data_IF_574924054027
#
_entry.id   IF_574924054027
#
_cell.length_a   1.000
_cell.length_b   1.000
_cell.length_c   1.000
_cell.angle_alpha   90.00
_cell.angle_beta   90.00
_cell.angle_gamma   90.00
#
_symmetry.space_group_name_H-M   'P 1'
#
loop_
_entity.id
_entity.type
_entity.pdbx_description
1 polymer ?
#
# COMPACT_ATOMS: atom_id res chain seq x y z
N UNK A 1 21.18 -20.35 9.63
CA UNK A 1 21.10 -18.88 9.01
C UNK A 1 21.02 -18.53 7.53
N UNK A 2 20.06 -18.07 7.43
CA UNK A 2 19.71 -18.12 5.93
C UNK A 2 20.71 -16.45 5.62
N UNK A 3 21.56 -16.98 4.37
CA UNK A 3 22.44 -15.49 4.05
C UNK A 3 21.97 -15.43 2.77
N UNK A 4 21.93 -13.90 2.18
CA UNK A 4 21.99 -14.23 0.45
C UNK A 4 23.55 -14.55 -0.22
N UNK A 5 23.53 -14.92 -1.30
CA UNK A 5 24.89 -15.02 -2.27
C UNK A 5 25.60 -13.93 -2.10
N UNK A 6 26.90 -13.77 -2.43
CA UNK A 6 27.61 -13.21 -2.51
C UNK A 6 27.57 -12.32 -3.38
N UNK A 7 26.89 -13.11 -4.71
CA UNK A 7 26.72 -12.03 -5.91
C UNK A 7 25.73 -11.54 -6.33
N UNK A 8 24.90 -11.51 -5.57
CA UNK A 8 23.72 -10.76 -5.08
C UNK A 8 23.53 -9.50 -4.83
N UNK A 9 22.92 -8.34 -5.50
CA UNK A 9 23.13 -7.29 -5.43
C UNK A 9 21.80 -6.54 -4.66
N UNK A 10 22.30 -5.83 -3.09
CA UNK A 10 21.20 -5.83 -2.69
C UNK A 10 20.66 -4.57 -3.13
N UNK A 11 19.00 -4.81 -3.64
CA UNK A 11 18.38 -3.26 -3.71
C UNK A 11 17.59 -2.65 -2.63
N UNK A 12 17.81 -1.74 -2.76
CA UNK A 12 16.67 -0.35 -1.11
C UNK A 12 15.55 -0.80 -1.75
N UNK A 13 15.17 -1.54 -0.84
CA UNK A 13 13.49 -2.08 -0.71
C UNK A 13 12.52 -1.08 0.66
N UNK A 14 11.65 -0.89 0.47
CA UNK A 14 10.81 -0.56 1.53
C UNK A 14 11.03 -1.50 2.86
N UNK A 15 11.21 -1.04 3.92
CA UNK A 15 11.15 -2.03 5.45
C UNK A 15 9.21 -2.64 5.28
N UNK A 16 8.94 -3.78 4.48
CA UNK A 16 8.04 -4.43 4.80
C UNK A 16 8.07 -4.96 6.12
N UNK A 17 7.16 -5.10 6.87
CA UNK A 17 7.22 -5.28 8.82
C UNK A 17 8.12 -7.36 8.28
N UNK A 18 7.94 -7.89 7.30
CA UNK A 18 8.59 -9.50 6.93
C UNK A 18 9.86 -9.25 6.40
N UNK A 19 9.76 -8.37 5.52
CA UNK A 19 10.74 -7.89 4.39
C UNK A 19 12.15 -8.32 5.13
N UNK A 20 12.86 -9.49 5.08
CA UNK A 20 14.31 -9.77 5.33
C UNK A 20 15.51 -8.24 4.15
N UNK A 21 15.15 -9.11 3.35
CA UNK A 21 16.13 -7.97 2.11
C UNK A 21 15.24 -8.47 0.98
N UNK A 22 15.77 -7.41 -0.65
CA UNK A 22 15.48 -7.55 -1.52
C UNK A 22 16.40 -7.84 -2.09
N UNK A 23 17.23 -8.67 -3.41
CA UNK A 23 18.20 -8.74 -3.84
C UNK A 23 17.82 -8.72 -5.99
N UNK A 24 18.86 -8.16 -6.23
CA UNK A 24 18.63 -8.40 -7.84
C UNK A 24 20.10 -9.66 -8.09
N UNK A 25 19.83 -10.57 -9.21
CA UNK A 25 20.63 -11.90 -10.06
C UNK A 25 20.47 -12.08 -11.01
N UNK A 26 21.64 -12.77 -11.52
CA UNK A 26 21.23 -13.48 -12.85
C UNK A 26 20.85 -15.03 -12.81
N UNK A 27 19.94 -15.93 -13.27
CA UNK A 27 20.12 -17.14 -12.85
C UNK A 27 19.66 -17.95 -14.57
N UNK A 28 20.70 -18.38 -14.60
CA UNK A 28 20.29 -19.08 -16.38
C UNK A 28 20.89 -17.79 -17.23
N UNK A 29 20.87 -17.25 -16.90
CA UNK A 29 21.33 -15.87 -17.72
C UNK A 29 20.26 -14.81 -17.95
N UNK A 30 19.32 -14.99 -17.05
CA UNK A 30 17.66 -14.27 -17.19
C UNK A 30 17.87 -13.43 -15.74
N UNK A 31 17.31 -12.07 -15.66
CA UNK A 31 17.63 -11.12 -14.32
C UNK A 31 16.58 -11.52 -14.18
N UNK A 32 16.38 -11.64 -12.56
CA UNK A 32 15.44 -12.19 -11.50
C UNK A 32 15.87 -11.24 -10.24
N UNK A 33 14.96 -11.03 -9.53
CA UNK A 33 14.83 -10.29 -8.49
C UNK A 33 14.46 -11.34 -7.51
N UNK A 34 14.96 -11.69 -5.75
CA UNK A 34 14.95 -12.82 -5.16
C UNK A 34 14.62 -11.47 -3.91
N UNK A 35 13.94 -12.36 -3.53
CA UNK A 35 12.63 -11.37 -1.97
C UNK A 35 12.96 -12.38 -0.54
N UNK A 36 13.43 -12.10 0.36
CA UNK A 36 13.15 -13.12 1.78
C UNK A 36 12.41 -12.27 2.67
N UNK A 37 11.51 -13.56 2.90
CA UNK A 37 10.29 -12.92 3.98
C UNK A 37 10.49 -13.78 4.80
N UNK A 38 10.98 -13.25 6.53
CA UNK A 38 11.45 -13.87 7.34
C UNK A 38 9.42 -14.35 8.34
N UNK A 39 10.17 -15.67 8.60
CA UNK A 39 8.90 -15.73 9.63
C UNK A 39 8.93 -15.42 10.71
N UNK A 40 8.00 -14.99 11.77
CA UNK A 40 7.47 -14.14 12.72
C UNK A 40 7.79 -15.02 13.84
N UNK A 41 8.73 -14.21 14.94
CA UNK A 41 9.02 -14.80 16.31
C UNK A 41 8.20 -14.97 17.03
N UNK A 42 8.18 -15.53 18.09
CA UNK A 42 7.08 -15.19 19.89
C UNK A 42 7.03 -13.86 19.87
N UNK A 43 7.61 -12.79 19.74
CA UNK A 43 8.13 -11.73 20.18
C UNK A 43 7.57 -10.53 19.37
N UNK A 44 6.59 -10.75 17.65
CA UNK A 44 6.29 -10.42 16.93
C UNK A 44 4.96 -9.64 16.94
N UNK A 45 4.52 -8.84 16.54
CA UNK A 45 3.15 -8.23 16.83
C UNK A 45 2.18 -9.69 16.66
N UNK A 46 1.24 -9.99 17.20
CA UNK A 46 0.23 -11.48 16.56
C UNK A 46 -0.42 -10.84 15.13
N UNK A 47 -0.02 -9.84 14.37
CA UNK A 47 -1.08 -9.48 13.53
C UNK A 47 -0.10 -9.91 11.98
N UNK A 48 0.87 -10.03 11.84
CA UNK A 48 1.88 -11.09 11.38
C UNK A 48 1.77 -12.13 10.88
N UNK A 49 0.62 -12.71 11.99
CA UNK A 49 0.22 -14.54 11.91
C UNK A 49 -1.19 -14.19 11.65
N UNK A 50 -2.16 -13.26 11.85
CA UNK A 50 -3.08 -13.13 11.12
C UNK A 50 -3.13 -13.08 9.47
N UNK A 51 -3.91 -14.10 9.02
CA UNK A 51 -4.18 -14.07 7.51
C UNK A 51 -4.75 -13.17 6.56
N UNK A 52 -5.93 -12.41 7.72
CA UNK A 52 -6.17 -11.42 7.43
C UNK A 52 -5.90 -10.24 7.45
N UNK A 53 -5.38 -9.66 8.60
CA UNK A 53 -4.33 -8.17 8.31
C UNK A 53 -3.57 -7.86 7.53
N UNK A 54 -3.44 -6.74 7.44
CA UNK A 54 -2.57 -6.24 6.02
C UNK A 54 -1.33 -6.92 6.41
N UNK A 55 -0.52 -6.61 7.74
CA UNK A 55 0.31 -7.19 7.42
C UNK A 55 0.76 -8.56 7.81
N UNK A 56 0.27 -9.65 7.30
CA UNK A 56 0.32 -11.18 7.13
C UNK A 56 1.81 -10.94 6.79
N UNK A 57 2.92 -12.24 6.95
CA UNK A 57 4.20 -11.87 6.28
C UNK A 57 4.04 -12.82 5.55
N UNK A 58 3.73 -13.90 5.31
CA UNK A 58 3.24 -15.10 4.54
C UNK A 58 2.40 -14.37 3.02
N UNK A 59 1.49 -13.50 3.09
CA UNK A 59 0.67 -13.14 1.55
C UNK A 59 1.52 -13.15 1.08
N UNK A 60 2.65 -12.50 0.35
CA UNK A 60 3.45 -12.38 -0.78
C UNK A 60 3.75 -14.04 -1.27
N UNK A 61 4.32 -15.09 -1.05
CA UNK A 61 4.29 -16.29 -1.35
C UNK A 61 3.07 -16.64 -1.58
N UNK A 62 2.22 -16.58 -0.76
CA UNK A 62 0.81 -16.80 -0.86
C UNK A 62 -0.43 -16.97 -2.36
N UNK A 63 0.38 -15.38 -2.73
CA UNK A 63 -0.62 -15.06 -3.89
C UNK A 63 0.27 -15.29 -4.96
N UNK A 64 1.40 -15.34 -4.77
CA UNK A 64 2.50 -15.79 -6.37
C UNK A 64 2.13 -17.38 -5.88
N UNK A 65 2.18 -17.94 -5.46
CA UNK A 65 2.09 -19.90 -5.51
C UNK A 65 0.67 -20.00 -5.91
N UNK A 66 -0.70 -19.23 -5.48
CA UNK A 66 -1.81 -19.75 -6.14
C UNK A 66 -2.15 -19.15 -7.32
N UNK A 67 -0.78 -18.13 -8.12
CA UNK A 67 -1.18 -17.34 -9.36
C UNK A 67 -2.38 -17.26 -9.65
N UNK A 68 -3.25 -16.13 -8.69
CA UNK A 68 -4.58 -15.32 -8.48
C UNK A 68 -4.42 -14.05 -9.56
N UNK A 69 -2.90 -13.46 -9.56
CA UNK A 69 -2.93 -12.77 -9.88
C UNK A 69 -1.79 -12.59 -11.52
N UNK A 70 -1.56 -13.57 -11.93
CA UNK A 70 -0.96 -13.70 -13.20
C UNK A 70 -1.86 -13.73 -14.61
N UNK A 71 -3.53 -13.37 -14.20
CA UNK A 71 -4.13 -13.11 -15.77
C UNK A 71 -5.33 -12.34 -15.53
N UNK A 72 -5.15 -11.26 -14.18
CA UNK A 72 -5.93 -10.31 -13.77
C UNK A 72 -6.22 -9.31 -14.79
N UNK A 73 -7.39 -8.27 -14.74
CA UNK A 73 -7.46 -7.19 -15.73
C UNK A 73 -6.72 -6.44 -14.97
N UNK A 74 -5.97 -4.94 -15.67
CA UNK A 74 -5.49 -4.28 -14.97
C UNK A 74 -4.08 -4.21 -14.64
N UNK A 75 -3.66 -5.11 -13.61
CA UNK A 75 -2.89 -5.37 -12.76
C UNK A 75 -2.15 -6.85 -12.90
N UNK A 76 -0.74 -7.14 -13.36
CA UNK A 76 -0.48 -8.76 -13.39
C UNK A 76 0.51 -8.36 -12.56
N UNK A 77 1.10 -9.97 -11.30
CA UNK A 77 2.31 -10.05 -11.44
C UNK A 77 3.43 -10.59 -12.53
N UNK A 78 4.62 -10.71 -12.34
CA UNK A 78 5.37 -11.30 -13.15
C UNK A 78 5.81 -12.66 -12.98
N UNK A 79 6.14 -13.14 -13.65
CA UNK A 79 6.29 -14.95 -14.00
C UNK A 79 7.14 -14.88 -12.68
N UNK A 80 6.50 -15.93 -12.11
CA UNK A 80 7.32 -16.59 -10.30
C UNK A 80 8.06 -17.79 -11.43
N UNK A 81 10.01 -17.97 -10.67
CA UNK A 81 10.69 -18.54 -10.65
C UNK A 81 10.79 -19.88 -9.62
N UNK A 82 10.52 -19.46 -8.53
CA UNK A 82 10.65 -20.36 -7.31
C UNK A 82 10.02 -19.89 -5.96
N UNK A 83 9.45 -20.85 -5.04
CA UNK A 83 9.45 -20.18 -3.98
C UNK A 83 10.31 -21.21 -3.03
N UNK A 84 11.09 -21.11 -1.82
CA UNK A 84 11.62 -21.78 -1.31
C UNK A 84 11.05 -21.54 0.10
N UNK A 85 10.57 -22.43 1.35
CA UNK A 85 10.77 -22.19 2.11
C UNK A 85 11.48 -23.19 3.40
N UNK A 86 11.80 -22.66 4.40
CA UNK A 86 12.94 -23.18 5.48
C UNK A 86 12.54 -22.65 6.67
N UNK A 87 13.16 -23.49 7.95
CA UNK A 87 12.15 -22.76 9.43
C UNK A 87 12.22 -21.15 9.68
N UNK A 88 13.47 -20.65 8.74
CA UNK A 88 13.57 -19.04 8.80
C UNK A 88 12.46 -18.25 8.53
N UNK A 89 12.11 -18.98 7.19
CA UNK A 89 11.48 -17.84 6.39
C UNK A 89 11.09 -18.49 4.89
N UNK A 90 10.76 -17.50 3.83
CA UNK A 90 10.49 -17.76 2.44
C UNK A 90 11.54 -17.36 1.37
N UNK A 91 11.79 -17.53 0.44
CA UNK A 91 12.17 -17.08 -0.51
C UNK A 91 11.49 -17.06 -1.71
N UNK A 92 11.43 -15.82 -2.49
CA UNK A 92 10.63 -15.90 -3.77
C UNK A 92 11.84 -15.63 -4.81
N UNK A 93 11.92 -15.94 -5.33
CA UNK A 93 12.56 -15.67 -7.24
C UNK A 93 11.28 -15.10 -8.33
N UNK A 94 11.60 -14.18 -8.42
CA UNK A 94 10.79 -14.27 -9.55
C UNK A 94 11.47 -12.94 -10.78
N UNK A 95 11.28 -13.11 -12.04
CA UNK A 95 11.37 -12.13 -13.24
C UNK A 95 11.51 -10.95 -12.51
N UNK A 96 12.61 -10.19 -13.26
CA UNK A 96 13.32 -8.62 -13.13
C UNK A 96 11.85 -8.37 -13.77
N UNK A 97 11.21 -6.60 -13.52
CA UNK A 97 10.47 -6.12 -14.51
C UNK A 97 11.05 -5.12 -14.41
N UNK A 98 11.15 -4.43 -16.17
CA UNK A 98 11.74 -3.47 -16.41
C UNK A 98 10.49 -1.78 -15.90
N UNK A 99 11.39 -1.18 -15.38
CA UNK A 99 10.18 -0.16 -15.65
C UNK A 99 10.21 0.25 -16.96
N UNK A 100 8.47 0.55 -16.81
CA UNK A 100 8.42 0.96 -18.44
C UNK A 100 7.58 2.39 -18.73
N UNK A 101 8.13 3.07 -17.31
CA UNK A 101 7.75 4.86 -17.04
C UNK A 101 6.38 4.56 -17.19
N UNK A 102 5.47 3.93 -16.91
CA UNK A 102 3.85 4.16 -16.76
C UNK A 102 3.54 5.81 -16.47
N UNK A 103 2.51 6.21 -17.36
CA UNK A 103 2.08 7.68 -17.22
C UNK A 103 1.22 7.19 -15.99
N UNK A 104 0.49 8.33 -14.77
CA UNK A 104 -0.22 7.84 -13.47
C UNK A 104 -1.74 7.71 -14.33
N UNK A 105 -2.08 8.64 -15.43
CA UNK A 105 -3.50 8.01 -15.89
C UNK A 105 -3.73 6.27 -16.23
N UNK A 106 -2.43 6.08 -16.91
CA UNK A 106 -2.63 4.43 -17.21
C UNK A 106 -2.42 3.79 -16.21
N UNK A 107 -1.64 4.06 -14.69
CA UNK A 107 -1.53 3.55 -13.90
C UNK A 107 -2.87 3.21 -13.19
N UNK A 108 -3.81 4.23 -13.55
CA UNK A 108 -5.34 4.61 -12.41
C UNK A 108 -5.85 4.20 -13.34
N UNK A 109 -6.19 3.80 -14.53
CA UNK A 109 -7.17 3.09 -15.42
C UNK A 109 -6.61 1.90 -15.33
N UNK A 110 -5.33 0.75 -15.29
CA UNK A 110 -5.14 -0.02 -15.10
C UNK A 110 -5.83 -0.57 -13.43
N UNK A 111 -5.18 0.27 -12.30
CA UNK A 111 -6.51 0.01 -11.24
C UNK A 111 -7.75 0.10 -11.44
N UNK A 112 -8.36 0.76 -11.93
CA UNK A 112 -10.05 0.81 -12.45
C UNK A 112 -10.24 -0.44 -12.98
N UNK A 113 -9.54 -1.10 -13.68
CA UNK A 113 -9.69 -2.66 -14.55
C UNK A 113 -9.61 -3.92 -13.31
N UNK A 114 -8.37 -3.41 -12.46
CA UNK A 114 -8.04 -4.45 -11.33
C UNK A 114 -9.22 -4.64 -10.63
N UNK A 115 -9.88 -3.64 -9.95
CA UNK A 115 -11.25 -3.42 -9.11
C UNK A 115 -12.14 -4.45 -9.75
N UNK A 116 -12.16 -4.71 -10.85
CA UNK A 116 -12.80 -6.17 -11.38
C UNK A 116 -12.17 -7.66 -10.75
N UNK A 117 -11.49 -7.63 -10.91
CA UNK A 117 -10.11 -8.95 -10.88
C UNK A 117 -11.42 -10.15 -9.28
N UNK A 118 -11.29 -10.72 -10.45
CA UNK A 118 -11.79 -11.95 -9.36
C UNK A 118 -10.88 -13.13 -8.73
N UNK A 119 -10.44 -12.52 -7.64
CA UNK A 119 -9.11 -13.13 -6.37
C UNK A 119 -9.69 -13.89 -5.85
N UNK A 120 -11.20 -13.92 -5.86
CA UNK A 120 -11.84 -14.88 -4.89
C UNK A 120 -11.88 -14.94 -3.49
N UNK A 121 -12.51 -15.86 -2.36
CA UNK A 121 -12.79 -15.57 -1.17
C UNK A 121 -11.30 -15.99 -0.33
N UNK A 122 -10.48 -16.29 -0.66
CA UNK A 122 -8.99 -16.78 -0.31
C UNK A 122 -8.72 -16.08 1.34
N UNK A 123 -8.31 -17.26 2.46
CA UNK A 123 -8.40 -17.03 3.96
C UNK A 123 -7.71 -15.63 4.09
N UNK A 124 -5.94 -15.75 2.91
CA UNK A 124 -5.36 -15.02 3.44
C UNK A 124 -5.45 -13.56 2.56
N UNK A 125 -6.53 -13.11 1.85
CA UNK A 125 -6.50 -11.77 1.56
C UNK A 125 -6.98 -10.59 2.21
N UNK A 126 -6.04 -9.95 2.34
CA UNK A 126 -5.91 -8.77 3.17
C UNK A 126 -7.71 -8.11 3.47
N UNK A 127 -8.40 -7.43 4.77
CA UNK A 127 -9.75 -7.34 4.84
C UNK A 127 -9.44 -5.97 5.48
N UNK A 128 -10.15 -4.59 5.28
CA UNK A 128 -9.98 -4.20 6.60
C UNK A 128 -9.10 -3.37 7.04
N UNK A 129 -7.69 -3.04 5.82
CA UNK A 129 -6.43 -2.29 5.81
C UNK A 129 -6.70 -1.11 6.77
N UNK A 130 -7.41 -0.28 5.79
CA UNK A 130 -7.21 1.10 6.41
C UNK A 130 -8.31 1.02 7.82
N UNK A 131 -8.97 0.26 7.98
CA UNK A 131 -8.82 -0.01 9.72
C UNK A 131 -8.03 -0.67 11.02
N UNK A 132 -7.32 -1.14 9.91
CA UNK A 132 -5.53 -2.18 10.59
C UNK A 132 -4.85 -0.83 10.73
N UNK A 133 -4.69 0.10 9.76
CA UNK A 133 -3.74 1.16 9.81
C UNK A 133 -3.86 1.87 10.62
N UNK A 134 -5.63 2.27 11.42
CA UNK A 134 -5.94 3.38 12.42
C UNK A 134 -5.75 2.57 13.40
N UNK A 135 -6.27 1.44 13.99
CA UNK A 135 -6.05 0.62 14.71
C UNK A 135 -4.37 0.72 15.63
N UNK A 136 -3.38 0.66 14.77
CA UNK A 136 -2.11 0.57 14.68
C UNK A 136 -1.74 2.01 15.06
N UNK A 137 -2.15 3.26 14.48
CA UNK A 137 -2.20 4.59 15.39
C UNK A 137 -2.51 4.17 16.68
N UNK A 138 -3.95 4.19 17.08
CA UNK A 138 -4.25 3.85 18.32
C UNK A 138 -3.51 2.96 19.18
N UNK A 139 -3.14 1.69 18.95
CA UNK A 139 -2.18 1.26 19.24
C UNK A 139 -0.77 1.96 20.01
N UNK A 140 -0.54 3.01 19.61
CA UNK A 140 0.53 3.93 19.51
C UNK A 140 0.32 5.08 20.40
N UNK A 141 -0.97 5.38 21.00
CA UNK A 141 -1.90 6.07 21.98
C UNK A 141 -2.01 7.41 20.97
N UNK A 142 -2.61 7.33 19.52
CA UNK A 142 -3.43 8.24 18.55
C UNK A 142 -2.16 8.87 17.81
N UNK A 143 -3.07 10.01 17.67
CA UNK A 143 -2.21 11.10 16.58
C UNK A 143 -2.11 12.04 17.92
N UNK A 144 -0.76 12.22 17.89
CA UNK A 144 0.15 13.37 18.89
C UNK A 144 -0.31 14.81 18.59
N UNK A 145 -1.28 15.68 19.23
CA UNK A 145 -1.96 16.68 18.90
C UNK A 145 -0.96 17.69 19.47
N UNK A 146 0.52 17.72 19.50
CA UNK A 146 1.30 18.46 20.35
C UNK A 146 1.97 19.40 19.27
N UNK A 147 1.50 19.88 18.09
CA UNK A 147 1.81 21.13 17.57
C UNK A 147 0.83 22.41 17.48
N UNK A 148 1.17 23.47 17.74
CA UNK A 148 -0.28 24.50 17.12
C UNK A 148 0.53 24.77 16.01
N UNK A 149 -0.08 23.96 14.83
CA UNK A 149 0.71 24.19 13.10
C UNK A 149 -1.21 23.71 12.55
N UNK A 150 -1.31 24.92 11.40
CA UNK A 150 -2.07 24.09 10.49
C UNK A 150 -2.62 22.52 10.58
N UNK A 151 -1.34 22.18 10.53
CA UNK A 151 -0.95 20.81 9.83
C UNK A 151 -1.78 19.93 11.01
N UNK A 152 -1.19 20.13 12.48
CA UNK A 152 -1.38 19.37 13.04
C UNK A 152 -2.96 19.44 14.16
N UNK A 153 -3.69 20.53 13.85
CA UNK A 153 -5.00 21.03 13.99
C UNK A 153 -5.65 19.92 12.58
N UNK A 154 -5.60 20.24 11.27
CA UNK A 154 -6.34 19.47 10.55
C UNK A 154 -5.87 17.99 11.07
N UNK A 155 -4.87 17.46 10.97
CA UNK A 155 -4.58 15.80 11.44
C UNK A 155 -5.26 15.58 12.23
N UNK A 156 -5.45 16.32 13.83
CA UNK A 156 -6.23 15.98 14.91
C UNK A 156 -8.06 15.87 14.18
N UNK A 157 -8.42 16.46 13.52
CA UNK A 157 -9.99 16.72 13.25
C UNK A 157 -9.70 15.66 12.44
N UNK A 158 -9.19 15.13 11.50
CA UNK A 158 -9.33 13.97 10.84
C UNK A 158 -9.15 12.70 11.94
N UNK A 159 -8.32 12.94 12.84
CA UNK A 159 -8.42 11.68 13.76
C UNK A 159 -9.41 11.44 14.60
N UNK A 160 -9.92 12.41 15.04
CA UNK A 160 -11.43 12.50 15.77
C UNK A 160 -12.49 12.06 14.86
N UNK A 161 -12.67 12.15 13.44
CA UNK A 161 -13.85 12.00 12.75
C UNK A 161 -13.34 10.49 11.99
N UNK A 162 -12.35 9.78 12.21
CA UNK A 162 -11.81 8.83 12.09
C UNK A 162 -12.73 7.79 12.11
N UNK A 163 -13.50 7.02 12.57
CA UNK A 163 -14.40 6.35 13.10
C UNK A 163 -16.09 6.27 12.31
N UNK A 164 -16.66 7.86 11.82
CA UNK A 164 -17.38 7.56 11.17
C UNK A 164 -16.93 7.85 9.46
N UNK A 165 -15.79 8.24 8.90
CA UNK A 165 -15.31 8.04 7.38
C UNK A 165 -15.30 6.75 7.50
N UNK A 166 -14.44 5.40 8.70
CA UNK A 166 -14.39 4.55 7.92
C UNK A 166 -15.19 3.46 8.23
N UNK A 167 -16.72 4.06 8.92
CA UNK A 167 -17.92 3.45 8.27
C UNK A 167 -18.50 3.98 7.27
N UNK A 168 -18.30 4.86 6.74
CA UNK A 168 -19.13 5.35 5.36
C UNK A 168 -18.02 4.38 4.06
N UNK A 169 -16.85 4.41 4.36
CA UNK A 169 -16.07 3.65 3.00
C UNK A 169 -16.27 1.87 3.06
N UNK A 170 -16.69 1.68 4.67
CA UNK A 170 -17.29 -0.27 4.57
C UNK A 170 -18.46 0.08 3.85
N UNK A 171 -19.79 1.02 3.80
CA UNK A 171 -20.68 0.92 2.71
C UNK A 171 -20.58 0.92 1.71
N UNK A 172 -19.50 1.09 1.08
CA UNK A 172 -19.29 1.60 -0.32
C UNK A 172 -18.83 0.28 -1.43
N UNK A 173 -18.91 -0.45 -2.23
CA UNK A 173 -18.37 -2.01 -3.13
C UNK A 173 -17.05 -1.59 -2.45
N UNK A 174 -17.06 -3.16 -2.25
CA UNK A 174 -16.21 -3.87 -1.48
C UNK A 174 -15.52 -4.44 -3.24
N UNK A 175 -14.27 -4.03 -3.33
CA UNK A 175 -13.02 -4.43 -4.47
C UNK A 175 -12.33 -5.29 -4.44
N UNK A 176 -11.49 -5.63 -5.81
CA UNK A 176 -10.04 -6.26 -5.60
C UNK A 176 -9.51 -5.15 -5.47
N UNK A 177 -8.07 -5.41 -4.95
CA UNK A 177 -7.18 -4.04 -4.43
C UNK A 177 -5.95 -4.66 -4.54
N UNK A 178 -5.07 -4.11 -4.69
CA UNK A 178 -3.27 -4.65 -4.43
C UNK A 178 -3.09 -3.73 -3.09
N UNK A 179 -3.52 -2.89 -2.57
CA UNK A 179 -3.42 -2.47 -1.23
C UNK A 179 -1.91 -0.97 -0.91
N UNK A 180 -1.09 -1.70 -1.45
CA UNK A 180 0.12 -0.64 -1.85
C UNK A 180 0.90 -0.38 -3.16
N UNK A 181 0.25 0.40 -3.87
CA UNK A 181 0.05 0.74 -5.56
C UNK A 181 0.60 1.91 -5.62
N UNK A 182 1.72 1.86 -5.05
CA UNK A 182 2.89 3.20 -5.18
C UNK A 182 3.76 2.89 -6.77
N UNK A 183 3.98 3.94 -7.20
CA UNK A 183 4.43 3.84 -8.90
C UNK A 183 5.72 2.84 -8.67
N UNK A 184 6.39 3.09 -7.94
CA UNK A 184 7.39 2.03 -7.74
C UNK A 184 6.78 0.23 -7.40
N UNK A 185 5.74 0.16 -7.16
CA UNK A 185 5.16 -1.20 -7.50
C UNK A 185 4.59 -1.22 -8.46
N UNK A 186 4.25 -0.74 -9.30
CA UNK A 186 3.79 -0.69 -10.71
C UNK A 186 4.93 -0.44 -12.00
N UNK A 187 5.94 -1.21 -12.43
CA UNK A 187 7.27 -0.94 -13.03
C UNK A 187 6.90 -1.34 -14.47
N UNK A 188 6.30 -2.50 -14.49
CA UNK A 188 6.14 -2.63 -15.80
C UNK A 188 5.13 -2.60 -16.40
N UNK A 189 5.08 -3.02 -18.02
CA UNK A 189 3.80 -3.12 -18.40
C UNK A 189 3.67 -4.03 -19.77
N UNK A 190 2.72 -4.80 -19.87
CA UNK A 190 2.10 -5.95 -20.77
C UNK A 190 1.02 -5.79 -21.54
N UNK A 191 0.99 -5.10 -22.94
CA UNK A 191 -0.01 -4.56 -23.11
C UNK A 191 -1.05 -3.31 -22.51
N UNK A 192 -2.18 -3.81 -22.13
CA UNK A 192 -2.79 -2.64 -21.48
C UNK A 192 -2.72 -2.54 -20.26
N UNK A 193 -1.95 -3.67 -19.44
CA UNK A 193 -1.83 -4.26 -18.12
C UNK A 193 -0.53 -3.69 -18.28
N UNK A 194 -0.49 -3.45 -16.36
CA UNK A 194 0.55 -3.23 -15.36
C UNK A 194 1.32 -4.22 -14.71
N UNK A 195 2.79 -4.48 -15.24
CA UNK A 195 3.08 -5.43 -14.44
C UNK A 195 3.29 -4.81 -12.60
N UNK A 196 2.92 -5.52 -11.84
CA UNK A 196 2.51 -5.00 -10.87
C UNK A 196 3.75 -6.14 -9.25
N UNK A 197 4.33 -5.19 -8.67
CA UNK A 197 5.34 -6.42 -7.84
C UNK A 197 4.67 -5.94 -6.04
N UNK A 198 5.53 -6.89 -5.32
CA UNK A 198 5.01 -6.57 -4.04
C UNK A 198 3.45 -6.70 -3.60
N UNK A 199 2.90 -8.09 -4.06
CA UNK A 199 1.09 -8.37 -3.26
C UNK A 199 1.12 -8.76 -2.27
N UNK A 200 2.02 -8.01 -1.38
CA UNK A 200 1.82 -8.59 0.30
C UNK A 200 0.96 -7.63 0.95
N UNK A 201 0.14 -7.29 -0.01
CA UNK A 201 -1.28 -6.74 0.99
C UNK A 201 -2.24 -6.66 -0.37
N UNK A 202 -2.35 -7.35 -1.13
CA UNK A 202 -3.16 -8.16 -1.72
C UNK A 202 -4.65 -8.02 -1.35
N UNK A 203 -5.69 -8.05 -1.66
CA UNK A 203 -7.23 -8.22 -0.45
C UNK A 203 -8.09 -7.05 -1.36
N UNK A 204 -9.68 -6.77 0.24
CA UNK A 204 -10.46 -6.58 -0.57
C UNK A 204 -10.70 -5.53 0.02
N UNK A 205 -11.39 -4.08 -0.51
CA UNK A 205 -11.50 -3.18 0.16
C UNK A 205 -12.27 -2.03 -0.56
N UNK A 206 -12.80 -1.31 -0.46
CA UNK A 206 -13.86 -0.44 -0.80
C UNK A 206 -13.13 0.65 -1.81
N UNK A 207 -14.05 0.66 -3.01
CA UNK A 207 -13.75 1.49 -4.38
C UNK A 207 -13.10 2.45 -4.38
N UNK A 208 -12.05 2.81 -5.25
CA UNK A 208 -11.45 4.02 -5.14
C UNK A 208 -10.30 4.32 -4.07
N UNK A 209 -9.69 3.06 -3.35
CA UNK A 209 -8.70 3.19 -2.22
C UNK A 209 -7.01 2.82 -2.52
N UNK A 210 -7.51 2.31 -3.71
CA UNK A 210 -6.18 1.87 -4.66
C UNK A 210 -5.56 3.05 -5.12
N UNK A 211 -7.11 3.48 -5.87
CA UNK A 211 -6.44 5.24 -6.93
C UNK A 211 -6.20 6.39 -5.34
N UNK A 212 -6.55 6.15 -3.77
CA UNK A 212 -6.32 7.31 -2.91
C UNK A 212 -5.04 6.86 -2.83
N UNK A 213 -4.72 5.53 -2.60
CA UNK A 213 -3.35 5.31 -2.08
C UNK A 213 -2.29 5.81 -3.30
N UNK A 214 -2.47 5.53 -4.54
CA UNK A 214 -1.61 5.63 -5.31
C UNK A 214 -1.80 7.80 -5.56
N UNK A 215 -2.57 8.21 -5.14
CA UNK A 215 -2.61 9.75 -5.17
C UNK A 215 -1.40 10.68 -4.37
N UNK A 216 -0.93 9.71 -3.32
CA UNK A 216 -0.19 9.73 -2.57
C UNK A 216 1.06 10.15 -3.11
N UNK A 217 1.71 9.66 -4.22
CA UNK A 217 2.87 9.36 -4.79
C UNK A 217 2.91 9.64 -6.28
N UNK A 218 1.83 10.39 -6.96
CA UNK A 218 1.34 10.42 -8.31
C UNK A 218 1.70 11.84 -8.79
N UNK A 219 2.00 12.26 -9.76
CA UNK A 219 2.34 13.56 -9.88
C UNK A 219 1.14 14.01 -10.91
N UNK A 220 0.59 13.50 -11.11
CA UNK A 220 -0.95 14.29 -11.59
C UNK A 220 -2.12 14.50 -10.74
N UNK A 221 -3.25 15.43 -10.73
CA UNK A 221 -4.08 15.64 -9.63
C UNK A 221 -5.26 14.68 -9.51
N UNK A 222 -6.09 15.15 -8.50
CA UNK A 222 -6.84 14.13 -8.15
C UNK A 222 -8.06 13.64 -9.47
N UNK A 223 -8.57 14.61 -10.34
CA UNK A 223 -10.00 14.34 -10.97
C UNK A 223 -9.15 13.77 -12.48
N UNK A 224 -7.86 14.24 -12.97
CA UNK A 224 -7.43 13.48 -14.10
C UNK A 224 -7.89 11.83 -13.81
N UNK A 225 -6.72 11.61 -12.62
CA UNK A 225 -6.60 10.05 -11.98
C UNK A 225 -7.80 9.73 -11.83
N UNK A 226 -8.51 10.18 -11.39
CA UNK A 226 -10.08 9.80 -11.34
C UNK A 226 -10.79 9.15 -12.28
N UNK A 227 -10.79 10.17 -13.36
CA UNK A 227 -11.67 10.06 -14.58
C UNK A 227 -11.00 8.68 -15.30
N UNK A 228 -9.64 8.97 -15.09
CA UNK A 228 -8.67 7.94 -15.92
C UNK A 228 -9.08 6.02 -15.07
N UNK A 229 -9.13 6.44 -13.91
CA UNK A 229 -9.80 5.17 -12.69
C UNK A 229 -10.76 4.62 -13.52
N UNK A 230 -12.14 5.49 -13.41
CA UNK A 230 -13.42 5.29 -13.85
C UNK A 230 -13.63 5.00 -15.14
N UNK A 231 -13.08 5.08 -15.98
CA UNK A 231 -12.58 4.52 -17.62
C UNK A 231 -11.75 3.23 -17.61
N UNK A 232 -11.74 2.90 -16.49
CA UNK A 232 -10.94 1.29 -16.17
C UNK A 232 -12.17 0.64 -15.60
N UNK A 233 -12.70 1.43 -14.32
CA UNK A 233 -13.76 0.22 -14.12
C UNK A 233 -14.90 -0.39 -14.86
N UNK A 234 -15.71 -0.94 -14.74
CA UNK A 234 -16.39 -2.15 -15.54
C UNK A 234 -17.58 -0.83 -15.21
N UNK A 235 -18.57 -0.97 -16.44
CA UNK A 235 -20.29 -0.18 -15.63
C UNK A 235 -20.77 -0.82 -14.69
N UNK A 236 -21.40 -0.27 -14.12
CA UNK A 236 -22.25 -0.23 -13.00
C UNK A 236 -22.05 -0.95 -11.57
N UNK A 237 -20.48 -1.05 -11.80
CA UNK A 237 -19.78 -1.37 -9.89
C UNK A 237 -19.62 -0.56 -9.18
N UNK A 238 -19.60 1.00 -9.52
CA UNK A 238 -19.62 1.83 -8.59
C UNK A 238 -19.97 3.30 -9.38
N UNK A 239 -20.55 4.26 -8.57
CA UNK A 239 -20.66 5.52 -9.13
C UNK A 239 -19.77 6.32 -9.13
N UNK A 240 -19.29 7.25 -9.43
CA UNK A 240 -18.33 8.50 -9.57
C UNK A 240 -18.24 9.01 -8.05
N UNK A 241 -19.26 8.99 -8.05
CA UNK A 241 -19.09 9.87 -6.36
C UNK A 241 -18.78 8.68 -5.38
N UNK A 242 -18.74 7.69 -4.86
CA UNK A 242 -18.21 6.52 -4.36
C UNK A 242 -17.06 6.42 -4.50
N UNK A 243 -16.06 5.68 -6.17
CA UNK A 243 -15.26 5.70 -6.04
C UNK A 243 -14.70 7.03 -5.81
N UNK A 244 -14.55 8.36 -6.07
CA UNK A 244 -14.45 9.43 -5.24
C UNK A 244 -14.03 9.44 -3.99
N UNK A 245 -15.41 9.26 -2.96
CA UNK A 245 -15.23 9.04 -1.68
C UNK A 245 -14.33 8.29 -1.01
N UNK A 246 -13.85 6.81 -1.38
CA UNK A 246 -13.33 6.06 -0.84
C UNK A 246 -12.20 6.29 -1.17
N UNK A 247 -11.62 6.90 -2.40
CA UNK A 247 -10.57 7.37 -2.88
C UNK A 247 -9.46 8.15 -1.89
N UNK A 248 -10.93 9.52 -1.78
CA UNK A 248 -10.40 10.63 -0.46
C UNK A 248 -9.85 9.87 0.61
N UNK A 249 -11.09 9.57 1.33
CA UNK A 249 -11.02 8.77 2.83
C UNK A 249 -9.44 8.26 2.41
N UNK A 250 -9.42 6.76 1.75
CA UNK A 250 -7.97 6.06 1.49
C UNK A 250 -7.10 7.51 1.55
N UNK A 251 -7.02 7.96 0.76
CA UNK A 251 -5.95 9.06 0.46
C UNK A 251 -5.22 9.63 1.97
N UNK A 252 -6.52 10.45 2.41
CA UNK A 252 -6.15 11.47 4.06
C UNK A 252 -5.93 10.13 5.18
N UNK A 253 -6.49 9.14 5.00
CA UNK A 253 -6.20 8.41 6.87
C UNK A 253 -4.85 7.59 6.40
N UNK A 254 -4.67 7.20 5.00
CA UNK A 254 -3.10 7.16 5.16
C UNK A 254 -2.11 7.70 5.12
N UNK A 255 -2.47 9.21 4.40
CA UNK A 255 -1.55 9.79 4.46
C UNK A 255 -1.25 10.43 6.25
N UNK A 256 -1.96 10.09 6.95
CA UNK A 256 -2.32 10.63 8.45
C UNK A 256 -1.54 9.06 9.16
N UNK A 257 -1.82 7.92 8.67
CA UNK A 257 -1.23 7.11 9.61
C UNK A 257 0.41 6.78 9.08
N UNK A 258 1.01 7.36 7.63
CA UNK A 258 2.40 7.34 7.30
C UNK A 258 3.22 8.69 8.28
N UNK A 259 2.44 9.67 8.80
CA UNK A 259 2.85 11.08 9.16
C UNK A 259 3.09 10.25 10.63
N UNK A 260 1.97 9.81 10.99
CA UNK A 260 2.20 9.33 12.19
C UNK A 260 3.46 8.51 13.00
N UNK A 261 3.18 7.40 12.03
CA UNK A 261 4.42 6.08 11.87
C UNK A 261 5.99 7.13 11.97
N UNK A 262 6.05 7.67 10.92
CA UNK A 262 7.35 8.63 11.09
C UNK A 262 7.61 9.18 11.88
N UNK A 263 6.54 9.77 13.00
CA UNK A 263 6.78 10.97 14.14
C UNK A 263 6.87 9.67 15.38
N UNK A 264 6.34 8.56 15.39
CA UNK A 264 6.34 7.67 16.31
C UNK A 264 7.67 7.13 16.19
N UNK A 265 8.60 6.78 15.31
CA UNK A 265 10.13 6.63 15.03
C UNK A 265 11.09 7.40 15.60
N UNK A 266 10.73 8.80 15.38
CA UNK A 266 11.60 9.92 16.02
C UNK A 266 11.22 9.81 17.42
N UNK A 267 9.85 9.87 18.23
CA UNK A 267 9.21 9.81 19.00
C UNK A 267 10.47 9.81 20.45
N UNK A 268 11.45 8.80 20.69
CA UNK A 268 12.36 8.34 21.59
C UNK A 268 13.62 9.08 21.68
N UNK A 269 13.61 10.53 20.58
CA UNK A 269 14.45 10.90 21.06
C UNK A 269 14.77 12.42 21.22
N UNK A 270 15.80 13.19 21.89
CA UNK A 270 15.59 14.55 22.50
C UNK A 270 14.92 15.63 21.71
N UNK A 271 14.27 16.60 22.69
CA UNK A 271 13.76 17.68 22.29
C UNK A 271 12.20 17.87 22.42
N UNK A 272 11.36 18.90 21.73
CA UNK A 272 10.40 19.03 21.70
C UNK A 272 9.68 18.65 20.54
N UNK A 273 7.94 17.87 20.77
CA UNK A 273 7.29 17.56 19.72
C UNK A 273 7.40 18.46 18.64
N UNK A 274 6.97 19.52 19.14
CA UNK A 274 7.31 20.58 17.50
C UNK A 274 8.61 20.91 16.92
N UNK A 275 9.94 20.52 17.14
CA UNK A 275 11.28 20.16 16.95
C UNK A 275 11.40 18.92 15.79
N UNK A 276 10.31 18.41 16.10
CA UNK A 276 10.17 16.55 15.10
C UNK A 276 9.67 16.62 14.13
N UNK A 277 8.50 17.38 13.86
CA UNK A 277 7.67 18.26 12.98
C UNK A 277 9.01 18.18 11.73
N UNK A 278 9.94 19.07 11.95
CA UNK A 278 11.03 18.95 11.41
C UNK A 278 11.98 18.58 10.67
N UNK A 279 11.92 17.18 11.43
CA UNK A 279 12.62 16.18 11.05
C UNK A 279 13.05 15.89 9.75
N UNK A 280 14.22 15.08 9.61
CA UNK A 280 14.06 14.79 8.08
C UNK A 280 13.45 13.51 7.26
N UNK A 281 13.62 12.82 8.36
CA UNK A 281 12.00 11.96 8.37
C UNK A 281 11.19 11.89 8.23
N UNK A 282 10.85 12.69 8.76
CA UNK A 282 9.00 12.95 9.19
C UNK A 282 8.56 14.52 8.11
N UNK A 283 9.14 15.41 8.21
CA UNK A 283 8.79 16.33 7.43
C UNK A 283 8.24 16.09 5.53
N UNK A 284 8.55 14.71 4.93
CA UNK A 284 8.28 14.49 3.40
C UNK A 284 6.68 13.89 3.87
N UNK A 285 6.25 12.92 5.00
CA UNK A 285 5.08 12.46 5.17
C UNK A 285 4.19 13.50 5.56
N UNK A 286 4.55 14.37 6.07
CA UNK A 286 3.49 15.93 6.53
C UNK A 286 3.64 16.67 5.27
N UNK A 287 4.31 16.70 4.52
CA UNK A 287 4.21 17.53 3.08
C UNK A 287 3.15 16.52 2.30
N UNK A 288 3.42 15.06 2.72
CA UNK A 288 1.76 14.41 1.68
C UNK A 288 1.08 14.99 2.18
N UNK A 289 0.75 14.72 3.44
CA UNK A 289 -0.40 14.78 4.12
C UNK A 289 -0.94 16.63 3.88
N UNK A 290 0.03 17.56 4.16
CA UNK A 290 -0.53 18.79 3.39
C UNK A 290 -0.99 19.03 2.07
N UNK A 291 -0.15 18.09 0.96
CA UNK A 291 -0.99 18.37 -0.01
C UNK A 291 -2.37 17.53 -0.46
N UNK A 292 -2.93 17.00 1.23
CA UNK A 292 -4.37 16.31 0.82
C UNK A 292 -5.21 17.25 1.38
N UNK A 293 -4.74 18.56 1.82
CA UNK A 293 -5.68 19.50 2.26
C UNK A 293 -7.05 19.89 1.36
N UNK A 294 -6.90 19.88 -0.02
CA UNK A 294 -8.44 20.18 -0.78
C UNK A 294 -9.31 18.80 -0.78
N UNK A 295 -8.32 17.83 -0.27
CA UNK A 295 -9.28 16.35 -0.45
C UNK A 295 -10.34 16.19 1.17
N UNK A 296 -9.08 16.94 2.07
CA UNK A 296 -10.19 17.19 3.57
C UNK A 296 -11.01 17.78 3.70
N UNK A 297 -10.75 19.42 3.00
CA UNK A 297 -11.82 20.21 2.76
C UNK A 297 -12.97 19.40 2.36
N UNK A 298 -13.23 18.96 1.26
CA UNK A 298 -13.99 18.02 0.45
C UNK A 298 -14.74 16.89 1.09
N UNK A 299 -14.01 16.88 2.30
CA UNK A 299 -14.67 15.66 3.24
C UNK A 299 -15.33 15.83 4.62
N UNK A 300 -15.01 17.49 4.51
CA UNK A 300 -15.38 18.34 5.67
C UNK A 300 -16.67 19.18 5.30
N UNK A 301 -17.14 19.69 4.50
CA UNK A 301 -18.35 20.20 3.58
C UNK A 301 -19.31 19.40 3.22
N UNK A 302 -18.97 18.25 2.92
CA UNK A 302 -20.11 16.81 2.52
C UNK A 302 -20.41 16.05 3.78
#
# INVERSE_FOLDING_TARGET
MWQPEPSWVALRSGTGTSTVGVWRTVLGGRPVVVKRLGAPSEHDPPELSDPRHFAYWRRAADVVTSGVVLRTPGLRAPELTSVEEDAEGITLTADWVEDAANSGLFAAHALGRFAAAEIGGRRWLARDQLRDRMRRVEHRGGWPTLGRTTVADIADHLWQRRGALLDQVDALPQVAQHGDPVPANLPGRLGDDVLAIDWATLGHGPVGADLGYYLLNAREEFEPLLDAYLLGLPEGLATRDEAAHGARVCAVLTALSRAEWALARVAGGEGALAGKYRHPAVAPHLRVLQRQFPLIEALVEG
#
